data_IF_377971802791
#
_entry.id   IF_377971802791
#
_cell.length_a   1.000
_cell.length_b   1.000
_cell.length_c   1.000
_cell.angle_alpha   90.00
_cell.angle_beta   90.00
_cell.angle_gamma   90.00
#
_symmetry.space_group_name_H-M   'P 1'
#
loop_
_entity.id
_entity.type
_entity.pdbx_description
1 polymer ?
#
# COMPACT_ATOMS: atom_id res chain seq x y z
N UNK A 1 52.28 -22.84 -22.68
CA UNK A 1 51.93 -22.49 -21.43
C UNK A 1 51.97 -21.26 -20.98
N UNK A 2 51.93 -20.08 -21.56
CA UNK A 2 51.44 -19.00 -20.65
C UNK A 2 49.68 -18.81 -21.28
N UNK A 3 49.50 -19.27 -21.91
CA UNK A 3 47.62 -19.20 -22.70
C UNK A 3 46.87 -20.42 -21.85
N UNK A 4 48.05 -21.14 -21.78
CA UNK A 4 47.00 -22.11 -20.94
C UNK A 4 46.40 -21.77 -19.44
N UNK A 5 48.19 -21.27 -18.69
CA UNK A 5 47.61 -20.79 -17.50
C UNK A 5 46.21 -19.48 -17.46
N UNK A 6 46.15 -18.47 -18.49
CA UNK A 6 45.48 -17.49 -18.66
C UNK A 6 43.80 -18.18 -18.73
N UNK A 7 43.54 -19.14 -19.48
CA UNK A 7 42.49 -19.50 -19.68
C UNK A 7 41.90 -20.81 -18.58
N UNK A 8 42.66 -21.24 -17.73
CA UNK A 8 42.76 -21.86 -16.58
C UNK A 8 41.98 -20.85 -15.42
N UNK A 9 42.66 -19.91 -15.15
CA UNK A 9 42.55 -18.95 -14.17
C UNK A 9 40.67 -17.96 -14.68
N UNK A 10 40.83 -17.81 -16.03
CA UNK A 10 39.41 -17.58 -16.42
C UNK A 10 38.31 -18.52 -16.09
N UNK A 11 38.43 -19.93 -16.44
CA UNK A 11 37.60 -20.48 -15.89
C UNK A 11 37.27 -20.98 -14.27
N UNK A 12 38.30 -20.84 -13.72
CA UNK A 12 38.28 -20.57 -12.11
C UNK A 12 37.65 -19.31 -11.91
N UNK A 13 37.59 -18.40 -12.20
CA UNK A 13 37.25 -16.95 -11.98
C UNK A 13 35.67 -17.05 -12.11
N UNK A 14 35.32 -17.74 -13.22
CA UNK A 14 33.73 -18.14 -13.70
C UNK A 14 33.26 -19.21 -12.59
N UNK A 15 33.82 -19.87 -12.44
CA UNK A 15 33.37 -21.43 -11.37
C UNK A 15 33.21 -20.58 -9.80
N UNK A 16 34.39 -19.91 -9.55
CA UNK A 16 34.05 -19.22 -8.19
C UNK A 16 32.95 -17.93 -8.55
N UNK A 17 32.56 -17.39 -9.61
CA UNK A 17 31.56 -16.00 -9.64
C UNK A 17 30.03 -17.40 -9.61
N UNK A 18 29.94 -18.06 -10.49
CA UNK A 18 28.90 -19.42 -10.71
C UNK A 18 28.36 -19.79 -9.17
N UNK A 19 29.66 -19.79 -8.09
CA UNK A 19 29.27 -20.60 -7.09
C UNK A 19 28.61 -19.52 -6.30
N UNK A 20 29.58 -18.28 -6.27
CA UNK A 20 28.77 -16.66 -5.34
C UNK A 20 27.40 -16.47 -5.66
N UNK A 21 26.86 -17.01 -7.12
CA UNK A 21 25.58 -16.90 -7.85
C UNK A 21 24.81 -17.72 -6.86
N UNK A 22 24.76 -18.92 -7.24
CA UNK A 22 24.48 -20.06 -6.51
C UNK A 22 24.17 -19.54 -4.93
N UNK A 23 24.78 -19.50 -4.70
CA UNK A 23 25.17 -19.33 -2.66
C UNK A 23 24.23 -17.85 -2.50
N UNK A 24 24.45 -16.60 -3.59
CA UNK A 24 23.00 -15.84 -3.60
C UNK A 24 21.38 -15.79 -3.58
N UNK A 25 21.55 -17.01 -4.48
CA UNK A 25 20.15 -17.17 -5.10
C UNK A 25 19.53 -18.28 -3.75
N UNK A 26 20.23 -18.88 -2.85
CA UNK A 26 19.87 -19.79 -2.48
C UNK A 26 19.40 -18.76 -1.14
N UNK A 27 20.26 -18.07 -0.64
CA UNK A 27 19.97 -16.90 0.38
C UNK A 27 18.69 -16.45 0.11
N UNK A 28 18.59 -15.75 -0.94
CA UNK A 28 17.32 -14.74 -1.36
C UNK A 28 16.69 -15.81 -1.41
N UNK A 29 16.00 -17.15 -1.77
CA UNK A 29 15.09 -17.76 -2.07
C UNK A 29 14.79 -18.00 -0.38
N UNK A 30 15.62 -18.68 0.61
CA UNK A 30 15.21 -18.97 1.79
C UNK A 30 14.56 -17.84 2.86
N UNK A 31 15.33 -16.31 2.52
CA UNK A 31 14.87 -15.62 3.07
C UNK A 31 13.26 -14.92 2.42
N UNK A 32 12.88 -15.14 1.48
CA UNK A 32 11.63 -15.22 0.69
C UNK A 32 10.72 -16.00 1.31
N UNK A 33 10.70 -17.17 1.15
CA UNK A 33 10.05 -18.50 1.98
C UNK A 33 9.74 -18.07 3.48
N UNK A 34 10.90 -17.63 4.30
CA UNK A 34 10.47 -17.34 5.43
C UNK A 34 9.37 -16.34 6.19
N UNK A 35 9.34 -14.89 5.11
CA UNK A 35 8.55 -14.09 4.66
C UNK A 35 7.57 -14.27 4.78
N UNK A 36 7.26 -15.04 3.49
CA UNK A 36 5.86 -15.50 3.03
C UNK A 36 5.48 -16.18 4.14
N UNK A 37 6.09 -17.40 5.15
CA UNK A 37 5.14 -18.21 6.33
C UNK A 37 4.86 -16.51 7.20
N UNK A 38 5.59 -15.75 7.48
CA UNK A 38 5.46 -14.96 8.50
C UNK A 38 4.41 -13.90 8.23
N UNK A 39 3.95 -13.48 6.70
CA UNK A 39 2.87 -12.73 6.11
C UNK A 39 1.71 -13.48 6.07
N UNK A 40 1.72 -15.00 6.29
CA UNK A 40 0.60 -15.76 6.04
C UNK A 40 0.21 -15.92 7.60
N UNK A 41 1.06 -16.01 8.47
CA UNK A 41 0.52 -16.07 9.87
C UNK A 41 -0.18 -14.61 9.96
N UNK A 42 0.98 -13.33 10.37
CA UNK A 42 0.51 -12.21 10.82
C UNK A 42 -1.42 -12.03 9.63
N UNK A 43 -1.46 -12.17 8.34
CA UNK A 43 -2.43 -11.77 7.67
C UNK A 43 -3.80 -12.86 8.43
N UNK A 44 -3.27 -14.37 8.26
CA UNK A 44 -5.02 -15.04 9.04
C UNK A 44 -5.53 -14.49 10.54
N UNK A 45 -3.93 -14.21 11.66
CA UNK A 45 -4.28 -13.53 12.50
C UNK A 45 -5.24 -11.98 12.67
N UNK A 46 -4.24 -11.08 12.07
CA UNK A 46 -5.34 -9.78 11.64
C UNK A 46 -6.98 -10.15 11.12
N UNK A 47 -6.71 -11.13 9.60
CA UNK A 47 -8.21 -11.17 9.09
C UNK A 47 -9.05 -11.71 10.22
N UNK A 48 -8.98 -12.74 11.29
CA UNK A 48 -9.47 -12.92 12.85
C UNK A 48 -10.14 -11.89 13.94
N UNK A 49 -9.82 -10.89 13.46
CA UNK A 49 -9.87 -9.44 14.38
C UNK A 49 -11.13 -8.28 13.40
N UNK A 50 -11.87 -8.05 14.70
CA UNK A 50 -12.86 -7.25 14.42
C UNK A 50 -12.63 -6.16 13.25
N UNK A 51 -11.80 -5.38 13.82
CA UNK A 51 -11.28 -3.87 13.27
C UNK A 51 -10.83 -4.49 12.00
N UNK A 52 -9.85 -5.57 11.60
CA UNK A 52 -9.41 -5.78 10.47
C UNK A 52 -10.57 -5.85 9.60
N UNK A 53 -12.09 -6.57 9.92
CA UNK A 53 -12.91 -6.79 9.00
C UNK A 53 -13.67 -5.88 8.88
N UNK A 54 -13.87 -4.95 9.85
CA UNK A 54 -14.44 -3.72 9.85
C UNK A 54 -13.98 -3.22 8.18
N UNK A 55 -12.48 -2.99 8.35
CA UNK A 55 -11.60 -1.67 7.58
C UNK A 55 -12.09 -2.48 5.87
N UNK A 56 -12.15 -3.79 5.85
CA UNK A 56 -12.12 -4.16 5.13
C UNK A 56 -13.34 -4.29 3.95
N UNK A 57 -14.54 -4.27 5.19
CA UNK A 57 -16.17 -4.52 4.41
C UNK A 57 -15.48 -2.45 4.19
N UNK A 58 -15.50 -1.94 5.27
CA UNK A 58 -15.23 -0.37 4.56
C UNK A 58 -14.77 0.08 3.17
N UNK A 59 -13.70 -0.85 3.07
CA UNK A 59 -12.91 -0.68 1.70
C UNK A 59 -13.69 -1.26 0.64
N UNK A 60 -14.71 -2.14 0.65
CA UNK A 60 -14.82 -2.98 -0.09
C UNK A 60 -16.11 -2.25 -0.91
N UNK A 61 -16.78 -1.26 0.26
CA UNK A 61 -17.90 -0.54 -0.14
C UNK A 61 -17.83 0.76 -0.64
N UNK A 62 -16.86 1.34 -0.04
CA UNK A 62 -16.41 2.63 -0.46
C UNK A 62 -15.36 3.09 -1.53
N UNK A 63 -14.77 2.19 -1.65
CA UNK A 63 -13.74 1.88 -2.88
C UNK A 63 -12.28 2.57 -2.46
N UNK A 64 -12.53 4.09 -1.78
CA UNK A 64 -11.65 5.05 -1.55
C UNK A 64 -11.42 5.37 -0.49
N UNK A 65 -10.34 5.49 -0.38
CA UNK A 65 -9.66 5.91 0.78
C UNK A 65 -8.02 6.46 0.70
N UNK A 66 -7.33 7.23 2.00
CA UNK A 66 -6.50 8.06 1.24
C UNK A 66 -5.59 8.01 2.25
N UNK A 67 -4.32 8.11 2.52
CA UNK A 67 -3.43 8.96 3.71
C UNK A 67 -3.41 9.75 3.22
N UNK A 68 -3.23 11.04 4.30
CA UNK A 68 -2.96 12.30 4.28
C UNK A 68 -1.44 12.99 4.82
N UNK A 69 -1.75 13.67 4.77
CA UNK A 69 -0.19 14.95 4.92
C UNK A 69 -0.66 16.20 5.16
N UNK A 70 -0.70 16.28 6.75
CA UNK A 70 -0.95 17.98 6.25
C UNK A 70 0.60 18.49 7.06
N UNK A 71 1.14 19.44 6.51
CA UNK A 71 1.85 20.07 7.26
C UNK A 71 2.61 19.26 6.99
N UNK A 72 3.76 19.74 8.49
CA UNK A 72 5.03 18.82 8.40
C UNK A 72 5.22 17.88 9.57
N UNK A 73 3.52 17.87 10.36
CA UNK A 73 3.72 16.71 11.44
C UNK A 73 2.95 15.56 11.06
N UNK A 74 1.76 16.36 10.53
CA UNK A 74 0.35 15.16 10.78
C UNK A 74 0.06 14.19 9.27
N UNK A 75 0.56 13.21 9.49
CA UNK A 75 0.26 11.78 8.61
C UNK A 75 -1.18 11.48 9.67
N UNK A 76 -2.34 11.28 8.31
CA UNK A 76 -3.37 10.63 8.69
C UNK A 76 -4.36 9.46 7.81
N UNK A 77 -4.77 8.55 7.92
CA UNK A 77 -5.53 7.96 6.77
C UNK A 77 -6.56 7.83 6.87
N UNK A 78 -7.71 8.05 6.53
CA UNK A 78 -9.22 8.05 6.48
C UNK A 78 -9.71 6.78 5.15
N UNK A 79 -11.35 6.37 5.08
CA UNK A 79 -12.28 5.76 4.61
C UNK A 79 -12.74 6.64 4.19
N UNK A 80 -12.84 7.63 3.13
CA UNK A 80 -13.53 8.11 2.43
C UNK A 80 -15.23 7.98 2.06
N UNK A 81 -16.02 8.83 3.01
CA UNK A 81 -17.39 8.89 2.86
C UNK A 81 -18.06 9.90 2.29
N UNK A 82 -19.33 10.31 1.74
CA UNK A 82 -19.59 11.58 1.47
C UNK A 82 -21.02 11.84 1.88
N UNK A 83 -22.18 10.51 2.23
CA UNK A 83 -23.39 10.10 2.45
C UNK A 83 -23.40 8.90 2.93
N UNK A 84 -24.53 9.26 4.59
CA UNK A 84 -25.51 7.95 4.61
C UNK A 84 -25.88 7.24 3.69
N UNK A 85 -26.19 7.62 2.49
CA UNK A 85 -27.28 6.88 0.95
C UNK A 85 -26.19 6.18 0.47
N UNK A 86 -26.16 4.70 0.66
CA UNK A 86 -25.41 4.29 -0.44
C UNK A 86 -25.28 4.19 -2.34
N UNK A 87 -26.75 5.27 -2.81
CA UNK A 87 -26.74 5.11 -4.10
C UNK A 87 -25.96 6.73 -4.19
N UNK A 88 -26.26 7.44 -3.62
CA UNK A 88 -26.06 9.13 -3.47
C UNK A 88 -23.93 8.67 -3.52
N UNK A 89 -23.80 8.28 -1.89
CA UNK A 89 -22.24 8.03 -2.36
C UNK A 89 -21.25 7.21 -3.11
N UNK A 90 -22.26 6.08 -4.08
CA UNK A 90 -21.28 5.58 -5.05
C UNK A 90 -21.46 6.43 -6.06
N UNK A 91 -22.64 7.51 -6.71
CA UNK A 91 -22.70 8.76 -7.78
C UNK A 91 -21.25 9.36 -7.14
N UNK A 92 -20.73 9.92 -6.12
CA UNK A 92 -20.09 10.71 -6.15
C UNK A 92 -18.40 10.12 -5.76
N UNK A 93 -18.71 8.97 -5.50
CA UNK A 93 -16.91 8.09 -5.60
C UNK A 93 -16.94 7.90 -6.69
N UNK A 94 -17.97 7.16 -7.76
CA UNK A 94 -17.42 6.89 -8.98
C UNK A 94 -17.19 8.29 -10.01
N UNK A 95 -17.28 9.63 -9.55
CA UNK A 95 -17.03 11.12 -9.62
C UNK A 95 -15.64 11.22 -9.56
N UNK A 96 -15.73 10.46 -8.43
CA UNK A 96 -14.04 10.75 -7.85
C UNK A 96 -12.89 10.10 -8.68
N UNK A 97 -13.27 9.24 -8.88
CA UNK A 97 -12.76 7.76 -9.29
C UNK A 97 -12.69 8.29 -11.23
N UNK A 98 -13.27 8.57 -11.46
CA UNK A 98 -13.24 9.03 -12.61
C UNK A 98 -12.16 10.44 -13.04
N UNK A 99 -12.11 11.25 -11.62
CA UNK A 99 -11.82 12.47 -12.15
C UNK A 99 -10.16 12.34 -11.16
N UNK A 100 -9.83 11.14 -10.56
CA UNK A 100 -8.49 10.28 -10.32
C UNK A 100 -8.23 10.04 -12.00
N UNK A 101 -8.74 9.39 -12.29
CA UNK A 101 -8.59 8.63 -13.94
C UNK A 101 -8.13 9.45 -14.52
N UNK A 102 -8.96 10.66 -15.08
CA UNK A 102 -8.48 11.45 -15.74
C UNK A 102 -7.49 12.56 -15.50
N UNK A 103 -7.43 12.54 -14.43
CA UNK A 103 -6.48 13.59 -13.71
C UNK A 103 -7.11 14.96 -14.22
N UNK A 104 -8.30 15.37 -13.60
CA UNK A 104 -9.28 16.48 -14.32
C UNK A 104 -9.22 16.96 -12.89
N UNK A 105 -8.89 18.08 -12.69
CA UNK A 105 -9.08 19.21 -11.77
C UNK A 105 -10.56 19.87 -11.33
N UNK A 106 -10.85 19.67 -12.82
CA UNK A 106 -11.94 20.69 -13.09
C UNK A 106 -13.22 19.67 -12.45
N UNK A 107 -13.07 18.46 -12.69
CA UNK A 107 -14.30 17.56 -11.80
C UNK A 107 -14.40 17.02 -10.76
N UNK A 108 -12.93 17.09 -10.38
CA UNK A 108 -13.01 16.93 -8.72
C UNK A 108 -14.16 17.40 -7.72
N UNK A 109 -14.57 16.39 -7.35
CA UNK A 109 -15.96 16.75 -6.15
C UNK A 109 -14.88 17.76 -5.02
N UNK A 110 -15.49 18.94 -5.18
CA UNK A 110 -15.27 20.22 -4.21
C UNK A 110 -15.87 20.18 -3.29
N UNK A 111 -16.76 19.73 -3.33
CA UNK A 111 -17.47 19.30 -1.61
C UNK A 111 -18.52 18.47 -1.12
N UNK A 112 -19.23 17.99 0.18
CA UNK A 112 -18.74 18.64 1.37
C UNK A 112 -17.45 17.85 1.88
N UNK A 113 -16.88 17.95 2.69
CA UNK A 113 -16.35 17.87 3.78
C UNK A 113 -16.83 16.35 3.96
N UNK A 114 -15.60 15.51 3.55
CA UNK A 114 -16.24 13.60 3.67
C UNK A 114 -15.61 13.56 4.90
N UNK A 115 -16.76 12.90 5.74
CA UNK A 115 -16.82 11.94 6.73
C UNK A 115 -15.78 11.02 6.65
N UNK A 116 -15.29 10.79 8.07
CA UNK A 116 -14.29 9.38 8.45
C UNK A 116 -15.24 8.66 8.82
N UNK A 117 -15.17 7.65 8.04
CA UNK A 117 -15.88 6.56 8.22
C UNK A 117 -15.30 5.56 9.16
N UNK A 118 -13.61 5.75 8.49
CA UNK A 118 -12.65 4.67 9.66
C UNK A 118 -11.87 5.92 9.68
N UNK A 119 -10.88 6.06 10.54
CA UNK A 119 -10.14 7.44 10.45
C UNK A 119 -8.58 7.08 11.33
N UNK A 120 -7.46 7.57 11.05
CA UNK A 120 -6.56 7.20 12.05
C UNK A 120 -5.48 8.49 12.19
N UNK A 121 -5.22 9.06 12.60
CA UNK A 121 -4.88 10.35 12.91
C UNK A 121 -2.86 10.02 13.81
N UNK A 122 -2.17 10.78 13.63
CA UNK A 122 -0.79 10.88 13.80
C UNK A 122 0.01 9.69 13.67
N UNK A 123 -0.01 8.63 12.35
CA UNK A 123 0.69 7.61 11.59
C UNK A 123 1.87 8.18 11.58
N UNK A 124 2.73 7.25 12.30
CA UNK A 124 4.08 7.47 12.42
C UNK A 124 4.76 6.89 11.03
N UNK A 125 5.52 7.86 10.07
CA UNK A 125 6.12 7.29 9.06
C UNK A 125 7.16 5.49 9.21
N UNK A 126 7.79 5.64 10.39
CA UNK A 126 8.28 4.90 11.01
C UNK A 126 7.73 3.60 11.05
N UNK A 127 6.05 3.53 11.34
CA UNK A 127 5.73 1.84 10.60
C UNK A 127 5.70 1.35 9.40
N UNK A 128 5.54 2.00 8.36
CA UNK A 128 5.51 1.79 7.06
C UNK A 128 6.72 0.70 6.62
N UNK A 129 7.61 1.31 7.30
CA UNK A 129 8.61 0.62 6.98
C UNK A 129 8.91 -0.90 7.70
N UNK A 130 8.23 -0.92 8.07
CA UNK A 130 8.24 -2.11 9.81
C UNK A 130 7.29 -3.49 9.40
N UNK A 131 6.09 -3.21 8.51
CA UNK A 131 5.00 -3.83 8.02
C UNK A 131 6.04 -5.72 7.88
N UNK A 132 6.81 -5.69 7.46
CA UNK A 132 7.44 -7.26 7.00
C UNK A 132 9.12 -7.35 7.59
N UNK A 133 8.99 -6.44 8.12
CA UNK A 133 10.80 -6.07 8.61
C UNK A 133 11.52 -5.92 7.72
N UNK A 134 12.98 -5.30 7.59
CA UNK A 134 13.64 -4.74 6.82
C UNK A 134 14.14 -5.60 5.32
N UNK A 135 12.87 -5.43 4.45
CA UNK A 135 13.40 -6.33 2.86
C UNK A 135 14.59 -5.87 2.52
N UNK A 136 15.57 -5.99 2.60
CA UNK A 136 16.30 -6.31 1.92
C UNK A 136 16.61 -6.82 0.65
N UNK A 137 17.49 -6.22 -0.62
CA UNK A 137 18.00 -5.82 -1.73
C UNK A 137 17.53 -8.09 -1.79
N UNK A 138 17.95 -8.92 -1.86
CA UNK A 138 18.35 -10.00 -1.60
C UNK A 138 16.70 -10.86 -1.40
N UNK A 139 15.80 -10.03 -0.02
CA UNK A 139 14.77 -10.78 -0.36
C UNK A 139 14.07 -9.87 -1.54
N UNK A 140 14.30 -9.23 -1.97
CA UNK A 140 13.56 -8.49 -3.35
C UNK A 140 13.60 -9.59 -4.43
N UNK A 141 15.11 -10.05 -5.09
CA UNK A 141 15.57 -11.26 -5.17
C UNK A 141 14.66 -12.41 -5.11
N UNK A 142 14.68 -12.89 -3.89
CA UNK A 142 14.45 -14.22 -4.20
C UNK A 142 12.63 -13.91 -4.45
N UNK A 143 11.35 -12.52 -3.98
CA UNK A 143 10.63 -12.68 -4.67
C UNK A 143 10.17 -12.47 -5.83
N UNK A 144 11.47 -12.05 -6.88
CA UNK A 144 11.16 -11.90 -8.49
C UNK A 144 11.67 -13.38 -9.03
N UNK A 145 12.16 -14.26 -7.70
CA UNK A 145 12.38 -15.53 -8.54
C UNK A 145 11.32 -16.33 -8.16
N UNK A 146 11.12 -16.35 -6.64
CA UNK A 146 9.65 -17.27 -6.12
C UNK A 146 8.34 -16.88 -6.37
N UNK A 147 8.02 -15.86 -7.54
CA UNK A 147 6.99 -15.65 -7.88
C UNK A 147 5.60 -15.72 -6.50
N UNK A 148 6.12 -15.00 -5.66
CA UNK A 148 4.93 -14.30 -5.01
C UNK A 148 4.41 -13.29 -5.00
N UNK A 149 3.53 -13.13 -5.94
CA UNK A 149 2.84 -11.68 -6.70
C UNK A 149 2.24 -10.95 -5.87
N UNK A 150 1.58 -11.70 -4.88
CA UNK A 150 0.87 -10.81 -3.12
C UNK A 150 2.12 -9.96 -2.62
N UNK A 151 3.20 -10.69 -2.34
CA UNK A 151 4.19 -9.76 -1.60
C UNK A 151 4.54 -8.98 -2.41
N UNK A 152 5.13 -9.44 -3.42
CA UNK A 152 6.03 -8.04 -4.32
C UNK A 152 4.75 -6.99 -4.41
N UNK A 153 3.54 -7.57 -4.48
CA UNK A 153 2.70 -5.72 -4.61
C UNK A 153 2.06 -5.73 -3.72
N UNK A 154 2.28 -6.20 -2.27
CA UNK A 154 2.28 -5.39 -1.18
C UNK A 154 3.29 -4.63 -0.78
N UNK A 155 4.76 -5.03 -1.14
CA UNK A 155 5.47 -4.13 -0.95
C UNK A 155 5.57 -2.76 -1.89
N UNK A 156 5.55 -3.39 -3.57
CA UNK A 156 5.39 -1.79 -4.49
C UNK A 156 4.44 -0.71 -3.95
N UNK A 157 3.28 -1.37 -3.12
CA UNK A 157 2.05 -0.26 -2.92
C UNK A 157 2.51 0.39 -1.60
N UNK A 158 3.34 -0.47 -0.59
CA UNK A 158 4.27 0.31 0.54
C UNK A 158 5.35 1.35 0.22
N UNK A 159 6.28 1.07 -0.95
CA UNK A 159 7.08 1.81 -1.37
C UNK A 159 6.68 3.03 -1.97
N UNK A 160 5.37 2.97 -3.22
CA UNK A 160 4.62 4.16 -3.37
C UNK A 160 4.47 4.89 -2.26
N UNK A 161 3.56 4.36 -1.40
CA UNK A 161 3.15 5.20 -0.19
C UNK A 161 4.48 6.32 0.40
N UNK A 162 5.06 5.29 0.53
CA UNK A 162 6.42 5.95 1.18
C UNK A 162 6.96 7.07 0.37
N UNK A 163 7.44 6.61 -0.93
CA UNK A 163 8.41 7.51 -1.65
C UNK A 163 7.67 9.19 -2.09
N UNK A 164 5.96 8.80 -2.08
CA UNK A 164 5.30 9.62 -2.39
C UNK A 164 4.70 10.63 -0.67
N UNK A 165 4.90 10.29 0.36
CA UNK A 165 4.40 10.45 1.38
C UNK A 165 5.63 11.09 2.26
N UNK A 166 6.08 12.41 1.36
CA UNK A 166 7.69 13.28 1.83
C UNK A 166 6.80 14.57 2.35
N UNK A 167 8.21 15.13 3.03
CA UNK A 167 7.23 16.39 3.38
C UNK A 167 6.52 17.35 2.79
N UNK A 168 5.88 17.84 3.22
CA UNK A 168 5.36 19.47 2.46
C UNK A 168 5.33 20.57 3.22
N UNK A 169 4.93 22.14 2.16
CA UNK A 169 4.96 22.54 3.12
C UNK A 169 3.94 22.90 4.56
N UNK A 170 3.61 24.10 5.44
CA UNK A 170 2.98 23.79 6.64
C UNK A 170 1.50 23.96 6.04
N UNK A 171 1.54 24.55 4.99
CA UNK A 171 -0.17 25.23 4.64
C UNK A 171 -0.32 24.03 3.47
N UNK A 172 0.51 23.27 3.19
CA UNK A 172 0.02 22.12 2.11
C UNK A 172 -0.60 21.01 2.51
N UNK A 173 -1.30 20.39 1.83
CA UNK A 173 -2.27 19.23 2.21
C UNK A 173 -1.98 18.16 0.76
N UNK A 174 -1.74 17.27 1.40
CA UNK A 174 -1.11 15.63 0.21
C UNK A 174 -1.76 15.07 0.56
N UNK A 175 -2.93 13.88 -0.19
CA UNK A 175 -3.12 12.60 -0.84
C UNK A 175 -2.72 11.77 -1.33
N UNK A 176 -2.51 10.67 -0.62
CA UNK A 176 -2.28 9.34 -1.10
C UNK A 176 -3.78 8.65 -1.38
N UNK A 177 -4.27 8.56 -2.75
CA UNK A 177 -5.47 8.14 -2.81
C UNK A 177 -5.37 6.66 -3.21
N UNK A 178 -5.96 5.60 -2.15
CA UNK A 178 -5.91 4.22 -2.06
C UNK A 178 -7.29 3.79 -2.75
N UNK A 179 -7.42 3.55 -3.73
CA UNK A 179 -8.77 3.49 -4.65
C UNK A 179 -9.08 1.35 -4.79
N UNK A 180 -9.99 0.60 -4.53
CA UNK A 180 -10.09 -0.88 -4.73
C UNK A 180 -11.15 -0.36 -5.58
N UNK A 181 -11.27 -0.27 -6.86
CA UNK A 181 -12.28 -0.46 -8.26
C UNK A 181 -13.57 -1.90 -7.78
N UNK A 182 -12.58 -2.99 -7.50
CA UNK A 182 -12.92 -4.31 -8.08
C UNK A 182 -12.46 -5.08 -6.73
N UNK A 183 -12.47 -6.57 -6.57
CA UNK A 183 -12.00 -7.51 -5.89
C UNK A 183 -10.02 -7.75 -6.27
N UNK A 184 -9.77 -7.42 -7.79
CA UNK A 184 -8.16 -7.51 -7.89
C UNK A 184 -7.67 -6.35 -8.20
N UNK A 185 -7.90 -5.17 -8.36
CA UNK A 185 -7.40 -3.94 -8.68
C UNK A 185 -7.17 -2.63 -7.52
N UNK A 186 -6.03 -2.46 -7.21
CA UNK A 186 -5.49 -1.68 -6.64
C UNK A 186 -5.31 -0.14 -7.21
N UNK A 187 -5.40 0.68 -7.08
CA UNK A 187 -5.16 2.15 -8.18
C UNK A 187 -4.83 3.18 -7.05
N UNK A 188 -3.40 3.79 -7.04
CA UNK A 188 -3.00 4.76 -6.22
C UNK A 188 -2.56 6.09 -6.79
N UNK A 189 -3.30 6.70 -6.45
CA UNK A 189 -3.16 8.24 -6.97
C UNK A 189 -2.00 9.69 -5.99
N UNK A 190 -1.51 10.47 -6.06
CA UNK A 190 -0.81 10.93 -5.63
C UNK A 190 -1.97 12.30 -6.07
N UNK A 191 -2.12 13.28 -5.14
CA UNK A 191 -2.99 14.82 -5.26
C UNK A 191 -2.87 15.46 -4.43
N UNK A 192 -1.97 16.55 -4.86
CA UNK A 192 -1.39 17.98 -3.73
C UNK A 192 -2.10 19.14 -3.45
N UNK A 193 -2.71 19.70 -2.66
CA UNK A 193 -3.27 21.19 -2.12
C UNK A 193 -2.42 22.03 -1.91
N UNK A 194 -2.20 23.07 -2.38
CA UNK A 194 -0.58 23.99 -2.32
C UNK A 194 -1.89 25.21 -1.91
N UNK A 195 -1.12 25.86 -0.32
CA UNK A 195 -1.42 26.99 0.55
C UNK A 195 -2.25 28.25 -0.13
N UNK A 196 -1.26 28.31 -1.27
CA UNK A 196 -1.57 29.56 -2.41
C UNK A 196 -2.94 28.92 -3.14
N UNK A 197 -3.67 28.37 -3.00
CA UNK A 197 -4.75 28.11 -3.89
C UNK A 197 -4.05 27.43 -5.27
N UNK A 198 -5.32 26.29 -5.37
CA UNK A 198 -4.65 24.79 -6.36
C UNK A 198 -4.32 23.79 -6.13
N UNK A 199 -4.12 22.77 -6.71
CA UNK A 199 -4.27 21.90 -6.58
C UNK A 199 -3.31 20.76 -7.71
N UNK A 200 -2.69 19.34 -7.37
CA UNK A 200 -1.55 18.84 -8.49
C UNK A 200 -1.80 17.45 -8.40
N UNK A 201 -1.87 17.09 -9.74
CA UNK A 201 -2.04 15.71 -9.49
C UNK A 201 -0.08 15.05 -9.96
N UNK A 202 0.27 14.09 -8.78
CA UNK A 202 1.42 13.48 -8.96
C UNK A 202 1.31 12.19 -9.58
N UNK A 203 2.55 11.61 -9.36
CA UNK A 203 2.32 9.97 -10.11
C UNK A 203 0.94 9.25 -9.66
N UNK A 204 0.48 8.16 -10.15
CA UNK A 204 -0.09 7.22 -10.20
C UNK A 204 0.14 5.89 -10.63
N UNK A 205 0.05 4.57 -10.07
CA UNK A 205 0.12 3.25 -10.26
C UNK A 205 -1.07 2.48 -10.23
N UNK A 206 -1.26 1.38 -11.04
CA UNK A 206 -2.20 0.42 -11.06
C UNK A 206 -1.62 -1.10 -10.75
N UNK A 207 -2.21 -1.52 -9.25
CA UNK A 207 -1.67 -2.88 -9.37
C UNK A 207 -3.09 -3.87 -9.36
N UNK A 208 -2.30 -5.19 -9.69
CA UNK A 208 -3.40 -5.98 -9.87
C UNK A 208 -2.75 -7.19 -9.08
N UNK A 209 -4.03 -7.54 -8.43
CA UNK A 209 -3.74 -8.62 -7.33
C UNK A 209 -4.19 -10.03 -8.02
N UNK A 210 -3.15 -11.35 -8.00
CA UNK A 210 -4.11 -12.69 -8.27
C UNK A 210 -4.71 -12.75 -7.22
N UNK A 211 -5.98 -13.42 -6.94
CA UNK A 211 -6.83 -13.75 -6.17
C UNK A 211 -5.81 -14.93 -5.25
N UNK A 212 -5.55 -15.16 -4.21
CA UNK A 212 -5.30 -16.59 -3.71
C UNK A 212 -6.34 -17.34 -2.99
N UNK A 213 -7.04 -18.36 -3.56
CA UNK A 213 -7.97 -19.31 -3.27
C UNK A 213 -7.52 -19.79 -2.28
N UNK A 214 -6.52 -19.89 -1.46
CA UNK A 214 -6.08 -20.65 -0.25
C UNK A 214 -6.28 -19.73 1.09
N UNK A 215 -6.64 -18.04 0.93
CA UNK A 215 -6.60 -16.76 1.96
C UNK A 215 -7.83 -16.46 1.70
N UNK A 216 -8.68 -16.84 0.64
CA UNK A 216 -9.94 -16.14 0.27
C UNK A 216 -9.88 -14.65 0.42
N UNK A 217 -8.76 -13.84 -0.25
CA UNK A 217 -8.13 -12.55 -0.22
C UNK A 217 -8.44 -12.28 -1.29
N UNK A 218 -9.71 -10.68 -1.34
CA UNK A 218 -9.62 -9.86 -2.01
C UNK A 218 -8.89 -9.04 -1.83
N UNK A 219 -8.12 -7.88 -3.37
CA UNK A 219 -7.30 -6.56 -3.22
C UNK A 219 -7.83 -5.58 -1.90
N UNK A 220 -9.00 -5.52 -1.47
CA UNK A 220 -9.44 -5.07 -0.43
C UNK A 220 -8.49 -5.80 0.87
N UNK A 221 -8.95 -6.74 1.02
CA UNK A 221 -8.44 -7.46 2.34
C UNK A 221 -7.13 -7.32 2.57
N UNK A 222 -6.11 -6.90 1.34
CA UNK A 222 -4.84 -6.50 1.30
C UNK A 222 -4.68 -5.11 1.62
N UNK A 223 -5.38 -4.13 1.09
CA UNK A 223 -5.06 -2.48 1.55
C UNK A 223 -5.56 -2.84 2.39
N UNK A 224 -6.27 -3.41 3.23
CA UNK A 224 -6.81 -3.41 4.91
C UNK A 224 -5.70 -3.83 5.73
N UNK A 225 -4.83 -4.82 5.24
CA UNK A 225 -4.08 -5.71 6.25
C UNK A 225 -2.55 -4.48 6.44
N UNK A 226 -2.53 -3.65 4.71
CA UNK A 226 -1.55 -2.77 4.40
C UNK A 226 -2.03 -1.39 5.46
N UNK A 227 -3.12 -1.41 5.40
CA UNK A 227 -3.23 -0.39 6.64
C UNK A 227 -3.41 -0.10 8.28
N UNK A 228 -3.90 -1.98 8.68
CA UNK A 228 -3.86 -2.14 9.84
C UNK A 228 -2.72 -2.06 10.28
N UNK A 229 -1.46 -2.40 9.69
CA UNK A 229 0.10 -2.53 9.56
C UNK A 229 0.61 -1.19 9.66
N UNK A 230 0.26 -0.13 8.77
CA UNK A 230 0.75 0.49 8.98
C UNK A 230 0.00 1.99 10.32
N UNK A 231 -0.68 1.78 10.48
CA UNK A 231 -1.44 2.57 11.70
C UNK A 231 -1.46 1.65 12.68
N UNK A 232 -1.08 0.72 13.15
CA UNK A 232 -1.11 0.08 14.51
C UNK A 232 -2.47 -0.45 14.99
N UNK A 233 -3.47 0.04 14.36
CA UNK A 233 -5.10 -0.26 14.66
C UNK A 233 -5.45 -0.08 16.26
N UNK A 234 -4.75 -0.63 17.02
CA UNK A 234 -4.64 -0.95 18.50
C UNK A 234 -5.09 0.36 19.40
N UNK A 235 -4.87 1.49 18.87
CA UNK A 235 -5.22 2.72 20.11
C UNK A 235 -6.52 3.48 19.02
N UNK A 236 -7.38 2.70 18.49
CA UNK A 236 -8.26 3.72 18.14
C UNK A 236 -9.78 3.31 17.92
N UNK A 237 -10.75 3.55 18.94
CA UNK A 237 -11.90 2.80 19.21
C UNK A 237 -13.01 3.70 17.94
N UNK A 238 -13.60 2.82 17.19
CA UNK A 238 -14.48 3.57 15.92
C UNK A 238 -15.00 4.89 16.84
N UNK A 239 -15.09 5.66 16.83
CA UNK A 239 -16.59 6.66 17.27
C UNK A 239 -18.04 6.33 17.12
N UNK A 240 -18.28 5.88 17.78
CA UNK A 240 -19.84 5.57 17.65
C UNK A 240 -20.52 6.69 17.40
N UNK A 241 -21.05 6.93 16.04
CA UNK A 241 -21.82 8.01 15.68
C UNK A 241 -22.43 8.69 16.91
N UNK A 242 -22.34 10.00 17.42
CA UNK A 242 -23.30 10.59 18.41
C UNK A 242 -25.34 10.11 17.41
N UNK A 243 -25.66 9.35 18.23
CA UNK A 243 -26.99 9.06 18.57
C UNK A 243 -27.40 10.84 19.37
N UNK A 244 -27.82 11.47 18.10
CA UNK A 244 -28.71 12.39 18.44
C UNK A 244 -29.81 11.66 19.05
N UNK A 245 -30.22 11.93 20.43
CA UNK A 245 -31.08 12.38 21.34
C UNK A 245 -32.03 13.90 20.88
#
# INVERSE_FOLDING_TARGET
MKIERRTLLFLMISLIISLFILIAYIIARNKSENISVIFKNEYRKSSESFEFNFLAEALKVYKVSAFIQKGFLKKAFIVIYYHNDEAKNKKIIDKLLKSLDSKDQKNFPVDPSPKKFFGCQDIDSVSISKIFGSIGVLTRVGFWLKEDPILKTLREITEFIENNMSKISDNDCKYIFICTPDDKTVKLYELAFFGTGGSGFGPSKEFKFELDDGMNSNAYKYVAFLIEKITDMKSQKPKKDDKKE
#
